data_IF_649764178396
#
_entry.id   IF_649764178396
#
_cell.length_a   1.000
_cell.length_b   1.000
_cell.length_c   1.000
_cell.angle_alpha   90.00
_cell.angle_beta   90.00
_cell.angle_gamma   90.00
#
_symmetry.space_group_name_H-M   'P 1'
#
loop_
_entity.id
_entity.type
_entity.pdbx_description
1 polymer ?
#
# COMPACT_ATOMS: atom_id res chain seq x y z
N UNK A 1 -24.47 -2.83 26.06
CA UNK A 1 -22.99 -2.97 25.98
C UNK A 1 -22.20 -4.04 26.76
N UNK A 2 -21.91 -4.71 26.14
CA UNK A 2 -21.32 -6.09 26.11
C UNK A 2 -20.19 -6.01 27.27
N UNK A 3 -20.62 -6.95 28.70
CA UNK A 3 -19.67 -6.69 30.16
C UNK A 3 -19.92 -8.06 29.93
N UNK A 4 -18.32 -8.69 29.76
CA UNK A 4 -17.26 -10.21 29.80
C UNK A 4 -16.49 -9.55 30.81
N UNK A 5 -16.71 -10.01 31.96
CA UNK A 5 -15.89 -9.61 32.90
C UNK A 5 -14.58 -11.22 33.33
N UNK A 6 -14.33 -11.65 31.96
CA UNK A 6 -13.58 -12.76 32.26
C UNK A 6 -12.14 -12.53 31.45
N UNK A 7 -11.38 -11.07 31.43
CA UNK A 7 -10.78 -10.75 30.65
C UNK A 7 -10.18 -9.50 31.67
N UNK A 8 -8.86 -9.51 31.90
CA UNK A 8 -8.41 -8.02 33.00
C UNK A 8 -8.12 -6.72 31.84
N UNK A 9 -8.39 -6.36 30.66
CA UNK A 9 -8.55 -5.23 29.74
C UNK A 9 -9.20 -5.01 29.06
N UNK A 10 -10.08 -4.03 28.32
CA UNK A 10 -10.33 -3.79 27.18
C UNK A 10 -9.69 -3.93 25.77
N UNK A 11 -10.24 -4.97 24.73
CA UNK A 11 -9.67 -5.57 23.79
C UNK A 11 -10.22 -4.65 22.74
N UNK A 12 -9.55 -3.89 22.14
CA UNK A 12 -10.41 -2.77 20.56
C UNK A 12 -9.54 -2.34 19.99
N UNK A 13 -9.56 -3.10 18.54
CA UNK A 13 -8.21 -2.29 17.74
C UNK A 13 -8.75 -2.82 16.02
N UNK A 14 -8.98 -2.03 14.65
CA UNK A 14 -8.96 -2.68 13.77
C UNK A 14 -8.57 -2.05 13.00
N UNK A 15 -7.51 -2.30 12.36
CA UNK A 15 -7.61 -1.49 10.82
C UNK A 15 -7.25 -2.35 9.72
N UNK A 16 -8.02 -1.58 8.45
CA UNK A 16 -8.62 -1.77 7.05
C UNK A 16 -6.99 -1.98 6.18
N UNK A 17 -6.09 -1.12 6.56
CA UNK A 17 -4.99 -1.62 5.56
C UNK A 17 -3.36 -0.97 6.85
N UNK A 18 -2.45 -0.49 5.97
CA UNK A 18 -1.14 -0.74 6.72
C UNK A 18 -0.75 1.50 7.43
N UNK A 19 -1.81 1.64 6.79
CA UNK A 19 -2.03 3.14 7.15
C UNK A 19 -2.30 3.26 8.51
N UNK A 20 -3.12 1.83 9.46
CA UNK A 20 -3.19 2.21 10.83
C UNK A 20 -4.05 3.28 11.56
N UNK A 21 -5.19 3.79 10.86
CA UNK A 21 -6.00 4.86 10.71
C UNK A 21 -6.48 4.35 11.93
N UNK A 22 -5.96 5.38 13.72
CA UNK A 22 -6.64 4.87 14.70
C UNK A 22 -5.58 4.10 15.91
N UNK A 23 -6.00 3.63 16.62
CA UNK A 23 -5.02 2.65 17.67
C UNK A 23 -4.63 1.54 17.72
N UNK A 24 -4.12 1.04 16.26
CA UNK A 24 -3.62 -0.04 15.81
C UNK A 24 -2.29 -0.44 16.47
N UNK A 25 -1.40 0.30 16.13
CA UNK A 25 0.02 0.16 16.71
C UNK A 25 0.10 0.35 17.72
N UNK A 26 -1.11 0.59 19.06
CA UNK A 26 -0.52 0.48 20.21
C UNK A 26 -1.27 -0.49 21.11
N UNK A 27 -2.47 -1.64 20.87
CA UNK A 27 -3.31 -2.47 21.46
C UNK A 27 -2.45 -3.71 22.07
N UNK A 28 -3.45 -4.11 22.88
CA UNK A 28 -2.83 -5.80 23.11
C UNK A 28 -2.77 -6.84 21.98
N UNK A 29 -3.72 -6.68 21.06
CA UNK A 29 -4.27 -7.24 20.10
C UNK A 29 -4.99 -6.23 19.13
N UNK A 30 -4.17 -6.66 18.13
CA UNK A 30 -4.71 -5.86 16.67
C UNK A 30 -4.75 -6.65 15.67
N UNK A 31 -5.93 -6.12 14.93
CA UNK A 31 -6.19 -7.08 13.56
C UNK A 31 -6.44 -5.51 12.38
N UNK A 32 -4.94 -6.43 11.55
CA UNK A 32 -4.56 -5.48 10.35
C UNK A 32 -4.93 -5.99 8.89
N UNK A 33 -5.51 -5.27 8.28
CA UNK A 33 -5.33 -5.94 6.61
C UNK A 33 -4.03 -5.94 6.11
N UNK A 34 -3.63 -6.70 5.68
CA UNK A 34 -1.92 -6.79 4.52
C UNK A 34 -2.43 -7.31 3.11
N UNK A 35 -1.59 -6.84 2.35
CA UNK A 35 -2.11 -6.68 0.70
C UNK A 35 -0.60 -7.53 0.20
N UNK A 36 -0.75 -8.77 -0.38
CA UNK A 36 -0.15 -10.03 -0.53
C UNK A 36 0.53 -10.38 -2.12
N UNK A 37 0.02 -9.06 -2.77
CA UNK A 37 0.31 -9.02 -4.22
C UNK A 37 0.56 -8.05 -4.86
N UNK A 38 1.72 -7.63 -5.17
CA UNK A 38 2.05 -5.97 -6.04
C UNK A 38 1.14 -5.78 -6.81
N UNK A 39 1.17 -4.26 -6.77
CA UNK A 39 0.06 -3.36 -7.73
C UNK A 39 0.64 -3.99 -8.89
N UNK A 40 -0.73 -3.73 -9.84
CA UNK A 40 -0.96 -3.99 -11.34
C UNK A 40 -0.65 -2.28 -11.76
N UNK A 41 -0.09 -2.25 -12.86
CA UNK A 41 0.91 -1.12 -13.37
C UNK A 41 0.00 -1.16 -14.89
N UNK A 42 -0.97 0.37 -14.58
CA UNK A 42 -1.95 0.77 -16.14
C UNK A 42 -0.73 1.76 -17.02
N UNK A 43 0.08 1.28 -17.38
CA UNK A 43 1.33 2.12 -18.13
C UNK A 43 0.37 3.37 -19.39
N UNK A 44 -0.93 2.91 -19.72
CA UNK A 44 -1.41 4.00 -20.39
C UNK A 44 -2.31 5.37 -20.00
N UNK A 45 -2.20 5.02 -18.26
CA UNK A 45 -3.10 6.25 -17.81
C UNK A 45 -2.10 6.71 -16.68
N UNK A 46 -0.87 6.02 -15.95
CA UNK A 46 -0.04 6.61 -15.06
C UNK A 46 0.51 7.67 -15.54
N UNK A 47 1.25 8.13 -16.64
CA UNK A 47 1.47 9.47 -17.40
C UNK A 47 0.84 10.78 -16.67
N UNK A 48 -1.01 10.36 -17.30
CA UNK A 48 -1.41 11.60 -17.34
C UNK A 48 -2.48 11.75 -15.69
N UNK A 49 -2.58 11.21 -14.47
CA UNK A 49 -2.81 10.66 -13.61
C UNK A 49 -1.70 10.91 -12.03
N UNK A 50 -0.98 10.60 -12.66
CA UNK A 50 0.40 10.33 -11.23
C UNK A 50 1.89 11.07 -11.73
N UNK A 51 2.14 12.32 -10.59
CA UNK A 51 3.34 12.74 -10.75
C UNK A 51 4.46 11.28 -10.18
N UNK A 52 5.28 11.28 -11.48
CA UNK A 52 6.21 9.57 -11.73
C UNK A 52 6.85 9.91 -10.24
N UNK A 53 7.75 10.67 -9.93
CA UNK A 53 8.95 11.26 -9.06
C UNK A 53 7.99 11.11 -7.88
N UNK A 54 6.87 11.02 -7.24
CA UNK A 54 6.00 11.16 -6.36
C UNK A 54 5.52 9.57 -5.74
N UNK A 55 5.24 8.88 -6.85
CA UNK A 55 5.02 7.78 -6.95
C UNK A 55 5.86 7.02 -6.51
N UNK A 56 7.96 6.88 -7.03
CA UNK A 56 8.38 6.47 -7.03
C UNK A 56 8.99 6.78 -5.05
N UNK A 57 8.87 7.91 -4.65
CA UNK A 57 8.88 8.74 -3.30
C UNK A 57 8.02 7.73 -2.59
N UNK A 58 7.29 7.21 -2.75
CA UNK A 58 6.01 7.00 -1.48
C UNK A 58 6.38 5.22 -1.21
N UNK A 59 7.43 4.60 -2.56
CA UNK A 59 7.99 3.18 -2.17
C UNK A 59 8.92 3.65 -0.61
N UNK A 60 8.70 2.65 0.60
CA UNK A 60 9.81 2.41 1.38
C UNK A 60 10.68 1.66 0.78
N UNK A 61 10.80 0.27 0.11
CA UNK A 61 11.67 -0.09 0.03
C UNK A 61 12.34 -0.02 -1.32
N UNK A 62 12.11 1.00 -1.56
CA UNK A 62 12.24 1.50 -3.46
C UNK A 62 12.54 0.30 -4.44
N UNK A 63 10.95 -0.22 -4.20
CA UNK A 63 10.85 -1.27 -5.56
C UNK A 63 10.69 -0.49 -6.28
N UNK A 64 9.76 0.62 -6.32
CA UNK A 64 9.47 1.23 -8.07
C UNK A 64 10.47 1.96 -8.61
N UNK A 65 10.46 1.91 -10.20
CA UNK A 65 11.43 2.30 -10.64
C UNK A 65 11.13 2.88 -11.86
N UNK A 66 11.67 4.07 -12.97
CA UNK A 66 10.92 4.65 -14.19
C UNK A 66 11.58 4.09 -14.86
N UNK A 67 10.49 3.48 -15.79
CA UNK A 67 10.08 2.83 -17.38
C UNK A 67 9.70 3.66 -18.42
N UNK A 68 10.44 3.07 -19.70
CA UNK A 68 9.67 3.96 -20.50
C UNK A 68 8.68 2.59 -21.89
N UNK A 69 7.43 2.16 -21.22
CA UNK A 69 6.87 1.53 -22.06
C UNK A 69 6.32 1.94 -23.41
N UNK A 70 6.16 1.34 -25.06
CA UNK A 70 5.51 1.84 -25.37
C UNK A 70 4.74 1.00 -26.34
N UNK A 71 3.34 1.88 -26.12
CA UNK A 71 1.62 1.55 -26.00
C UNK A 71 1.02 2.31 -27.37
N UNK A 72 0.91 1.57 -28.47
CA UNK A 72 0.33 2.00 -29.69
C UNK A 72 1.20 3.06 -30.61
N UNK A 73 2.58 2.45 -30.09
CA UNK A 73 3.42 3.40 -31.10
C UNK A 73 3.96 4.84 -30.57
N UNK A 74 3.50 5.35 -29.61
CA UNK A 74 4.11 5.83 -28.38
C UNK A 74 4.67 5.43 -27.44
N UNK A 75 6.26 6.37 -27.20
CA UNK A 75 6.60 6.32 -25.64
C UNK A 75 5.92 6.92 -24.45
N UNK A 76 5.52 6.49 -23.72
CA UNK A 76 4.65 6.65 -22.49
C UNK A 76 5.97 6.30 -21.43
N UNK A 77 5.73 7.45 -20.46
CA UNK A 77 6.41 7.57 -19.19
C UNK A 77 5.82 6.23 -18.34
N UNK A 78 6.40 5.35 -17.75
CA UNK A 78 5.59 3.88 -17.00
C UNK A 78 6.46 4.18 -15.74
N UNK A 79 6.44 3.20 -14.75
CA UNK A 79 7.26 2.46 -13.49
C UNK A 79 6.96 0.86 -13.87
N UNK A 80 8.29 0.28 -13.10
CA UNK A 80 8.15 -0.72 -13.01
C UNK A 80 8.78 -0.73 -11.94
N UNK A 81 7.90 -2.46 -11.42
CA UNK A 81 7.87 -2.38 -9.99
C UNK A 81 8.90 -3.91 -9.84
N UNK A 82 9.78 -4.14 -9.02
CA UNK A 82 11.01 -4.84 -8.73
C UNK A 82 9.74 -5.96 -7.60
N UNK A 83 8.98 -7.37 -7.93
CA UNK A 83 8.54 -7.96 -7.35
C UNK A 83 9.17 -8.45 -5.96
N UNK A 84 10.26 -8.60 -5.99
CA UNK A 84 11.45 -9.32 -4.68
C UNK A 84 11.74 -8.19 -4.05
N UNK A 85 11.13 -7.15 -3.85
CA UNK A 85 11.55 -6.11 -2.91
C UNK A 85 10.30 -5.24 -2.50
N UNK A 86 9.09 -6.03 -3.21
CA UNK A 86 7.53 -5.61 -3.10
C UNK A 86 6.99 -6.18 -1.89
#
# INVERSE_FOLDING_TARGET
RWKCRNVPGKLRSMACCLNMCGAVHCPDIAILGYHRKPPMIDAEYIDKMCEIPLAIAACPTAAIKPAKVEIGGKTLKSVAVNEERC
#
